data_IF_616084266217
#
_entry.id   IF_616084266217
#
_cell.length_a   1.000
_cell.length_b   1.000
_cell.length_c   1.000
_cell.angle_alpha   90.00
_cell.angle_beta   90.00
_cell.angle_gamma   90.00
#
_symmetry.space_group_name_H-M   'P 1'
#
loop_
_entity.id
_entity.type
_entity.pdbx_description
1 polymer ?
#
# COMPACT_ATOMS: atom_id res chain seq x y z
N UNK A 1 -11.33 4.04 21.22
CA UNK A 1 -11.47 5.62 20.92
C UNK A 1 -10.20 6.07 20.36
N UNK A 2 -9.89 6.36 19.37
CA UNK A 2 -8.62 7.24 18.96
C UNK A 2 -8.91 8.13 19.27
N UNK A 3 -7.98 9.43 20.16
CA UNK A 3 -8.71 10.61 20.20
C UNK A 3 -7.95 11.58 18.83
N UNK A 4 -9.13 12.08 18.20
CA UNK A 4 -9.02 13.02 17.16
C UNK A 4 -9.50 12.28 15.85
N UNK A 5 -10.16 11.29 15.91
CA UNK A 5 -10.39 10.65 15.17
C UNK A 5 -12.06 10.53 14.90
N UNK A 6 -12.91 10.51 13.62
CA UNK A 6 -14.09 10.29 13.52
C UNK A 6 -14.96 8.58 12.72
N UNK A 7 -15.52 7.97 12.98
CA UNK A 7 -16.23 7.28 12.80
C UNK A 7 -16.32 6.76 10.52
N UNK A 8 -15.60 6.38 10.24
CA UNK A 8 -15.99 6.42 8.56
C UNK A 8 -15.00 7.57 8.01
N UNK A 9 -14.12 8.45 9.01
CA UNK A 9 -13.22 9.38 8.46
C UNK A 9 -11.77 8.60 7.66
N UNK A 10 -11.82 8.95 6.62
CA UNK A 10 -10.08 8.95 6.01
C UNK A 10 -8.85 9.30 6.58
N UNK A 11 -8.01 7.84 7.13
CA UNK A 11 -6.89 7.86 7.76
C UNK A 11 -6.28 8.66 7.45
N UNK A 12 -5.63 9.82 6.22
CA UNK A 12 -5.09 10.79 6.15
C UNK A 12 -5.72 11.99 6.77
N UNK A 13 -6.91 12.21 6.89
CA UNK A 13 -7.59 13.57 7.41
C UNK A 13 -7.73 12.94 9.39
N UNK A 14 -7.58 11.89 9.97
CA UNK A 14 -7.45 11.09 11.07
C UNK A 14 -6.06 11.44 11.50
N UNK A 15 -4.91 11.01 10.86
CA UNK A 15 -3.95 11.54 10.80
C UNK A 15 -3.64 12.82 11.57
N UNK A 16 -3.86 14.13 10.30
CA UNK A 16 -3.73 15.44 10.67
C UNK A 16 -4.14 15.86 11.97
N UNK A 17 -5.48 15.45 11.95
CA UNK A 17 -6.06 15.64 13.15
C UNK A 17 -5.45 15.40 14.44
N UNK A 18 -4.79 14.12 14.70
CA UNK A 18 -4.01 13.57 15.67
C UNK A 18 -2.69 14.51 15.97
N UNK A 19 -2.26 15.34 14.89
CA UNK A 19 -1.40 15.65 15.03
C UNK A 19 -1.71 17.23 15.99
N UNK A 20 -2.93 17.83 15.28
CA UNK A 20 -3.53 18.86 16.30
C UNK A 20 -3.60 18.80 17.56
N UNK A 21 -4.34 17.73 17.84
CA UNK A 21 -4.50 17.30 19.27
C UNK A 21 -3.18 16.83 20.18
N UNK A 22 -2.18 16.56 19.63
CA UNK A 22 -0.99 16.12 20.22
C UNK A 22 0.33 17.46 19.95
N UNK A 23 -0.25 18.29 19.33
CA UNK A 23 0.20 19.99 19.53
C UNK A 23 -0.87 20.63 20.88
N UNK A 24 -1.80 20.37 21.01
CA UNK A 24 -2.55 20.94 22.14
C UNK A 24 -2.18 20.26 23.20
N UNK A 25 -1.79 18.90 23.32
CA UNK A 25 -1.83 18.00 24.56
C UNK A 25 -0.39 18.72 25.44
N UNK A 26 0.22 18.83 24.13
CA UNK A 26 1.82 19.70 24.63
C UNK A 26 2.08 20.77 24.92
N UNK A 27 1.63 21.73 24.03
CA UNK A 27 1.63 23.12 23.72
C UNK A 27 0.85 23.83 24.96
N UNK A 28 -0.36 23.23 25.37
CA UNK A 28 -0.98 24.02 26.19
C UNK A 28 -0.46 24.01 27.80
N UNK A 29 0.13 22.97 28.21
CA UNK A 29 0.98 23.05 29.76
C UNK A 29 2.00 23.65 29.80
N UNK A 30 3.11 23.32 28.50
CA UNK A 30 3.79 24.06 28.44
C UNK A 30 3.83 25.77 28.53
N UNK A 31 2.74 26.50 27.81
CA UNK A 31 2.85 27.52 27.40
C UNK A 31 2.30 27.93 29.07
N UNK A 32 1.30 27.43 29.54
CA UNK A 32 1.28 27.67 31.07
C UNK A 32 2.27 27.43 32.12
N UNK A 33 3.33 26.86 31.79
CA UNK A 33 4.77 26.89 32.49
C UNK A 33 5.53 27.76 32.38
N UNK A 34 5.74 28.03 30.78
CA UNK A 34 6.62 29.18 30.57
C UNK A 34 6.32 31.16 30.96
N UNK A 35 4.94 31.09 30.47
CA UNK A 35 4.25 31.88 30.72
C UNK A 35 4.23 32.72 32.22
N UNK A 36 3.82 31.77 33.22
CA UNK A 36 4.30 31.54 34.37
C UNK A 36 5.40 32.08 35.14
N UNK A 37 6.78 31.37 34.54
CA UNK A 37 7.84 31.90 34.53
C UNK A 37 8.52 33.72 34.27
N UNK A 38 8.12 33.32 32.72
CA UNK A 38 7.70 35.05 32.01
C UNK A 38 7.10 36.18 33.31
N UNK A 39 5.71 35.59 34.15
CA UNK A 39 5.58 36.57 34.89
C UNK A 39 6.57 36.60 36.35
N UNK A 40 7.01 35.50 36.86
CA UNK A 40 7.49 35.59 37.87
C UNK A 40 8.51 36.37 37.84
N UNK A 41 9.34 36.54 36.61
CA UNK A 41 10.86 37.52 35.96
C UNK A 41 10.15 39.06 36.12
N UNK A 42 8.82 39.23 36.54
CA UNK A 42 8.55 40.69 36.15
C UNK A 42 8.03 41.11 34.54
N UNK A 43 7.85 39.83 33.87
CA UNK A 43 7.58 40.39 32.36
C UNK A 43 5.91 40.38 32.20
N UNK A 44 5.07 40.70 32.93
CA UNK A 44 3.85 40.19 32.86
C UNK A 44 2.59 40.49 31.96
N UNK A 45 3.48 41.44 31.49
CA UNK A 45 2.14 41.54 30.00
C UNK A 45 2.71 40.10 28.72
N UNK A 46 4.22 39.89 29.02
CA UNK A 46 4.67 38.64 27.41
C UNK A 46 4.14 37.65 28.34
N UNK A 47 4.27 37.27 29.37
CA UNK A 47 3.89 35.86 29.91
C UNK A 47 2.08 35.78 30.26
N UNK A 48 1.88 36.67 29.89
CA UNK A 48 -0.22 37.09 30.27
C UNK A 48 -0.31 36.19 28.07
N UNK A 49 0.05 36.65 27.06
CA UNK A 49 0.43 36.43 26.07
C UNK A 49 0.50 34.56 25.94
N UNK A 50 1.46 34.13 26.53
CA UNK A 50 1.41 32.72 26.53
C UNK A 50 0.50 31.97 27.18
N UNK A 51 -0.25 32.62 27.96
CA UNK A 51 -1.34 31.82 28.74
C UNK A 51 -2.36 32.41 27.77
N UNK A 52 -2.65 33.31 26.98
CA UNK A 52 -3.53 33.11 25.83
C UNK A 52 -3.56 32.56 25.05
N UNK A 53 -2.49 32.42 24.48
CA UNK A 53 -1.89 31.19 23.68
C UNK A 53 -2.04 29.80 23.82
N UNK A 54 -2.16 29.38 24.99
CA UNK A 54 -2.18 28.11 25.16
C UNK A 54 -3.88 27.90 25.40
N UNK A 55 -4.76 28.88 25.59
CA UNK A 55 -6.23 28.01 24.95
C UNK A 55 -6.68 28.06 23.47
N UNK A 56 -5.73 28.63 22.64
CA UNK A 56 -6.00 28.75 21.14
C UNK A 56 -6.38 27.48 20.68
N UNK A 57 -4.92 26.57 20.87
CA UNK A 57 -5.18 25.00 20.55
C UNK A 57 -6.34 24.45 21.33
N UNK A 58 -6.73 24.51 22.25
CA UNK A 58 -7.98 23.91 23.15
C UNK A 58 -9.10 24.66 22.65
N UNK A 59 -9.25 25.66 22.49
CA UNK A 59 -10.37 26.24 21.64
C UNK A 59 -11.11 25.37 20.21
N UNK A 60 -9.84 25.36 19.48
CA UNK A 60 -9.44 25.20 18.06
C UNK A 60 -9.96 23.40 18.05
N UNK A 61 -9.82 23.11 18.96
CA UNK A 61 -9.94 21.61 18.59
C UNK A 61 -11.66 20.77 19.25
N UNK A 62 -11.78 21.87 20.54
CA UNK A 62 -13.06 22.20 20.75
C UNK A 62 -14.22 22.11 19.66
N UNK A 63 -13.46 23.06 18.69
CA UNK A 63 -14.72 23.84 17.69
C UNK A 63 -14.81 22.41 16.62
N UNK A 64 -13.78 22.14 16.31
CA UNK A 64 -13.54 20.73 15.49
C UNK A 64 -14.62 19.52 15.47
N UNK A 65 -14.38 19.55 16.80
CA UNK A 65 -15.39 18.66 17.84
C UNK A 65 -16.56 18.99 17.24
N UNK A 66 -17.65 20.05 17.06
CA UNK A 66 -18.78 20.37 17.43
C UNK A 66 -18.83 20.15 15.27
N UNK A 67 -17.80 21.21 14.43
CA UNK A 67 -17.74 21.48 13.12
C UNK A 67 -16.72 20.66 12.46
N UNK A 68 -16.55 19.91 11.90
CA UNK A 68 -15.73 19.02 11.50
C UNK A 68 -14.86 19.73 10.38
N UNK A 69 -16.17 20.20 9.18
CA UNK A 69 -15.51 20.80 8.38
C UNK A 69 -14.44 22.50 8.43
N UNK A 70 -14.58 22.26 9.74
CA UNK A 70 -13.60 23.96 9.86
C UNK A 70 -12.38 23.73 10.06
N UNK A 71 -12.00 22.54 9.50
CA UNK A 71 -10.32 22.22 10.00
C UNK A 71 -9.48 22.77 9.11
N UNK A 72 -10.01 23.59 8.12
CA UNK A 72 -8.89 24.15 7.12
C UNK A 72 -8.59 25.60 8.03
N UNK A 73 -10.21 26.50 8.15
CA UNK A 73 -9.95 27.86 9.26
C UNK A 73 -8.85 27.31 10.84
N UNK A 74 -9.55 26.58 11.46
CA UNK A 74 -9.09 26.40 12.44
C UNK A 74 -7.06 25.95 12.14
N UNK A 75 -7.26 25.42 11.37
CA UNK A 75 -5.25 24.95 10.79
C UNK A 75 -4.72 26.48 10.86
N UNK A 76 -5.28 27.80 10.20
CA UNK A 76 -4.79 28.99 10.08
C UNK A 76 -4.59 29.93 11.20
N UNK A 77 -6.03 29.52 12.21
CA UNK A 77 -5.69 30.11 13.26
C UNK A 77 -4.78 29.75 14.13
N UNK A 78 -4.39 28.65 14.25
CA UNK A 78 -3.75 27.70 15.09
C UNK A 78 -1.82 28.70 14.55
N UNK A 79 -1.76 28.39 13.12
CA UNK A 79 -0.19 28.47 12.61
C UNK A 79 -0.07 30.61 13.29
N UNK A 80 -1.47 31.25 13.04
CA UNK A 80 -1.52 32.46 13.19
C UNK A 80 -0.74 33.18 14.51
N UNK A 81 -1.89 31.70 15.33
CA UNK A 81 -1.34 32.18 17.14
C UNK A 81 -0.08 31.83 17.04
N UNK A 82 0.76 31.06 16.78
CA UNK A 82 2.05 30.69 16.73
C UNK A 82 3.13 32.12 16.63
N UNK A 83 2.86 32.96 15.17
CA UNK A 83 3.42 33.63 14.55
C UNK A 83 3.68 34.88 16.21
N UNK A 84 2.23 35.16 16.01
CA UNK A 84 1.84 36.84 17.04
C UNK A 84 2.49 36.46 18.48
N UNK A 85 2.15 34.61 18.95
CA UNK A 85 2.82 34.70 19.97
C UNK A 85 4.06 34.72 20.16
N UNK A 86 5.07 34.49 19.47
CA UNK A 86 6.70 34.73 19.31
C UNK A 86 6.78 36.21 18.94
N UNK A 87 6.33 37.05 18.02
CA UNK A 87 6.78 38.41 17.33
C UNK A 87 5.92 39.40 18.12
N UNK A 88 4.93 39.37 19.07
CA UNK A 88 4.67 40.35 20.25
C UNK A 88 5.32 40.55 21.41
N UNK A 89 5.83 39.32 21.97
CA UNK A 89 7.16 39.15 23.15
C UNK A 89 8.17 39.83 22.44
N UNK A 90 8.82 39.58 21.54
CA UNK A 90 10.07 39.78 20.56
C UNK A 90 10.15 41.40 20.61
N UNK A 91 9.14 42.68 20.30
CA UNK A 91 8.97 43.82 19.81
C UNK A 91 8.51 44.41 21.21
N UNK A 92 8.51 43.27 22.30
CA UNK A 92 8.32 44.10 23.54
C UNK A 92 9.63 43.92 24.69
N UNK A 93 10.57 43.48 23.83
CA UNK A 93 11.33 43.18 24.84
C UNK A 93 12.76 43.59 23.99
N UNK A 94 12.04 44.49 22.88
CA UNK A 94 13.47 45.30 21.78
C UNK A 94 14.04 44.72 20.87
N UNK A 95 13.91 43.58 20.46
CA UNK A 95 14.23 42.66 19.58
C UNK A 95 14.67 41.22 19.62
N UNK A 96 15.50 40.87 18.62
CA UNK A 96 15.44 39.65 18.37
C UNK A 96 16.45 38.63 19.59
N UNK A 97 17.52 39.81 19.45
CA UNK A 97 18.55 39.49 20.84
C UNK A 97 17.96 39.42 22.39
N UNK A 98 17.20 40.54 22.47
CA UNK A 98 17.03 41.06 23.56
C UNK A 98 15.57 39.79 24.33
N UNK A 99 15.40 39.33 23.24
CA UNK A 99 13.81 37.66 23.65
C UNK A 99 14.45 36.57 22.69
N UNK A 100 15.93 36.41 23.11
CA UNK A 100 16.58 35.16 23.15
C UNK A 100 16.93 34.33 21.88
N UNK A 101 15.34 35.02 20.75
CA UNK A 101 15.44 34.67 19.65
C UNK A 101 14.45 33.69 19.33
N UNK A 102 13.43 34.36 19.94
CA UNK A 102 11.90 33.59 20.39
C UNK A 102 11.46 33.07 19.30
N UNK A 103 11.30 34.13 18.12
CA UNK A 103 10.90 34.05 16.73
C UNK A 103 11.71 32.66 15.97
N UNK A 104 12.40 32.04 16.36
CA UNK A 104 13.15 30.47 15.90
C UNK A 104 12.45 29.69 16.14
N UNK A 105 11.45 29.99 17.30
CA UNK A 105 10.35 28.57 17.36
C UNK A 105 9.07 28.72 16.07
N UNK A 106 9.51 29.82 15.67
CA UNK A 106 7.97 30.43 14.49
C UNK A 106 8.19 29.68 13.18
N UNK A 107 9.60 28.56 13.03
CA UNK A 107 9.57 27.69 11.82
C UNK A 107 9.15 26.40 11.61
N UNK A 108 8.25 26.73 12.93
CA UNK A 108 7.39 25.27 13.14
C UNK A 108 5.85 25.56 12.66
N UNK A 109 5.74 26.62 11.86
CA UNK A 109 4.56 27.34 11.13
C UNK A 109 4.73 26.89 10.06
N UNK A 110 5.92 26.67 9.22
CA UNK A 110 6.37 26.11 8.18
C UNK A 110 6.42 24.68 7.91
N UNK A 111 6.69 24.18 8.81
CA UNK A 111 6.55 22.69 8.95
C UNK A 111 5.34 22.61 9.08
N UNK A 112 4.38 22.77 10.05
CA UNK A 112 2.67 22.91 10.07
C UNK A 112 2.02 23.36 9.14
N UNK A 113 2.27 24.10 8.51
CA UNK A 113 1.73 24.16 7.26
C UNK A 113 1.76 23.48 6.04
N UNK A 114 3.05 23.07 6.00
CA UNK A 114 3.57 21.99 4.73
C UNK A 114 3.07 20.51 5.30
N UNK A 115 2.88 19.98 6.37
CA UNK A 115 2.15 18.83 7.08
C UNK A 115 0.01 18.77 6.78
N UNK A 116 -0.66 20.26 7.28
CA UNK A 116 -1.63 20.14 7.04
C UNK A 116 -2.43 20.97 6.55
N UNK A 117 -1.91 21.61 5.89
CA UNK A 117 -2.60 22.32 3.90
C UNK A 117 -1.79 22.08 2.95
N UNK A 118 -2.82 21.96 1.72
CA UNK A 118 -2.25 22.13 0.47
C UNK A 118 -1.24 22.82 0.12
N UNK A 119 -0.07 22.35 -0.92
CA UNK A 119 0.82 23.15 -1.00
C UNK A 119 0.97 24.88 -1.21
N UNK A 120 0.29 25.20 -1.86
CA UNK A 120 0.04 26.78 -2.12
C UNK A 120 -0.52 27.76 -0.81
N UNK A 121 -1.41 27.31 0.47
CA UNK A 121 -1.53 27.38 1.35
C UNK A 121 -0.48 27.27 2.28
N UNK A 122 0.17 26.58 2.13
CA UNK A 122 1.71 26.07 2.68
C UNK A 122 2.79 27.15 2.63
N UNK A 123 2.62 27.42 1.40
CA UNK A 123 3.78 28.30 0.52
C UNK A 123 3.33 30.41 1.26
N UNK A 124 1.98 30.65 1.27
CA UNK A 124 1.94 31.73 2.01
C UNK A 124 2.02 31.73 3.70
N UNK A 125 2.08 30.47 4.23
CA UNK A 125 2.34 30.34 5.58
C UNK A 125 3.95 30.59 5.80
N UNK A 126 4.91 30.32 4.54
CA UNK A 126 6.07 30.36 4.84
C UNK A 126 6.90 31.97 4.32
N UNK A 127 5.75 32.79 3.32
CA UNK A 127 6.02 34.27 3.31
C UNK A 127 5.29 34.81 4.66
N UNK A 128 4.88 34.42 5.31
CA UNK A 128 4.17 35.42 7.06
C UNK A 128 5.53 35.00 7.56
N UNK A 129 5.66 33.86 7.39
CA UNK A 129 6.83 33.69 8.71
C UNK A 129 8.04 34.06 8.51
N UNK A 130 8.44 34.70 6.80
CA UNK A 130 9.37 35.68 6.24
C UNK A 130 9.35 37.43 7.09
N UNK A 131 7.90 37.27 6.79
CA UNK A 131 7.42 38.77 7.47
C UNK A 131 7.87 38.88 8.57
N UNK A 132 6.97 37.78 9.54
CA UNK A 132 7.47 37.94 10.71
C UNK A 132 8.71 38.19 11.13
N UNK A 133 9.60 37.91 10.70
CA UNK A 133 11.36 37.87 10.98
C UNK A 133 11.72 39.33 10.89
N UNK A 134 11.22 39.93 9.52
CA UNK A 134 11.04 41.38 8.87
C UNK A 134 10.82 42.14 10.16
N UNK A 135 9.73 42.06 10.46
CA UNK A 135 8.58 42.93 11.40
C UNK A 135 9.66 42.59 12.88
N UNK A 136 10.10 41.39 13.03
CA UNK A 136 10.82 41.03 14.31
C UNK A 136 12.04 42.03 14.89
N UNK A 137 12.43 42.56 13.64
CA UNK A 137 13.96 43.09 13.26
C UNK A 137 13.58 44.80 13.11
N UNK A 138 12.11 45.08 12.48
CA UNK A 138 12.00 46.35 12.01
C UNK A 138 11.18 47.12 13.52
N UNK A 139 10.46 46.33 13.61
CA UNK A 139 9.34 46.89 15.07
C UNK A 139 10.15 47.86 15.99
N UNK A 140 11.19 47.02 16.72
CA UNK A 140 11.60 47.31 17.62
C UNK A 140 12.62 48.85 17.42
N UNK A 141 13.25 49.06 16.27
CA UNK A 141 13.89 50.52 15.92
C UNK A 141 12.64 51.67 15.73
N UNK A 142 11.36 50.67 15.61
CA UNK A 142 9.97 52.06 15.66
C UNK A 142 9.62 52.14 16.41
N UNK A 143 9.36 51.31 17.43
CA UNK A 143 8.06 51.44 19.28
C UNK A 143 9.56 51.34 19.76
N UNK A 144 9.25 52.18 21.17
CA UNK A 144 10.13 51.68 22.24
C UNK A 144 9.65 50.45 23.18
N UNK A 145 10.50 49.86 23.56
CA UNK A 145 10.25 48.60 24.42
C UNK A 145 9.70 48.89 25.25
N UNK A 146 8.87 47.75 25.81
CA UNK A 146 7.97 47.85 27.38
C UNK A 146 8.89 47.71 28.58
N UNK A 147 9.74 46.73 27.85
CA UNK A 147 10.85 45.59 28.65
C UNK A 147 12.31 46.59 28.77
N UNK A 148 12.93 46.98 29.48
CA UNK A 148 14.55 46.84 29.03
C UNK A 148 15.18 45.87 29.75
N UNK A 149 15.51 45.08 28.67
CA UNK A 149 16.40 43.76 28.89
C UNK A 149 18.13 43.70 28.19
N UNK A 150 18.65 43.43 29.16
CA UNK A 150 19.81 42.81 28.32
C UNK A 150 19.90 42.18 27.66
N UNK A 151 20.33 41.92 26.08
CA UNK A 151 20.68 40.79 24.90
C UNK A 151 20.68 39.58 25.75
N UNK A 152 20.30 38.14 25.77
CA UNK A 152 20.70 37.10 26.94
C UNK A 152 21.57 36.59 26.59
N UNK A 153 22.18 35.90 27.73
CA UNK A 153 22.94 35.20 27.69
C UNK A 153 23.46 34.04 26.44
N UNK A 154 24.38 34.18 25.93
CA UNK A 154 24.90 33.11 25.00
C UNK A 154 24.34 31.29 25.26
N UNK A 155 23.48 31.25 26.53
CA UNK A 155 23.08 29.93 26.55
C UNK A 155 22.10 29.98 26.78
N UNK A 156 21.13 31.19 26.86
CA UNK A 156 19.95 31.19 26.44
C UNK A 156 19.82 31.10 25.39
N UNK A 157 20.29 31.65 24.35
CA UNK A 157 20.18 32.05 22.77
C UNK A 157 20.85 30.46 22.11
N UNK A 158 21.82 29.90 23.30
CA UNK A 158 22.24 28.44 22.23
C UNK A 158 21.00 27.46 22.54
N UNK A 159 20.08 27.55 23.91
CA UNK A 159 19.03 26.96 24.52
C UNK A 159 18.10 26.86 23.27
N UNK A 160 17.45 27.83 23.24
CA UNK A 160 15.98 28.30 22.22
C UNK A 160 16.44 28.17 20.85
N UNK A 161 17.62 27.90 20.12
CA UNK A 161 18.39 27.18 19.26
C UNK A 161 18.56 26.14 19.17
N UNK A 162 18.71 25.49 20.13
CA UNK A 162 18.64 23.43 20.12
C UNK A 162 17.32 23.56 20.47
N UNK A 163 16.39 23.81 21.09
CA UNK A 163 15.45 23.46 21.04
C UNK A 163 14.35 23.53 19.61
N UNK A 164 14.25 24.77 19.00
CA UNK A 164 14.31 25.21 17.93
C UNK A 164 14.60 23.60 16.87
N UNK A 165 15.78 23.91 16.52
CA UNK A 165 16.69 22.29 15.82
C UNK A 165 15.70 21.28 16.10
N UNK A 166 15.72 20.72 17.44
CA UNK A 166 15.29 19.55 17.98
C UNK A 166 13.36 19.65 17.25
N UNK A 167 13.03 20.30 17.80
CA UNK A 167 11.26 20.25 17.27
C UNK A 167 11.53 20.20 15.22
N UNK A 168 12.55 21.23 14.86
CA UNK A 168 12.60 21.15 13.23
C UNK A 168 12.64 19.71 12.91
N UNK A 169 13.69 18.91 13.30
CA UNK A 169 13.78 17.86 13.23
C UNK A 169 12.79 16.47 13.39
N UNK A 170 12.20 16.82 14.25
CA UNK A 170 11.30 15.46 15.14
C UNK A 170 9.98 15.58 13.78
N UNK A 171 9.50 17.29 13.22
CA UNK A 171 8.76 17.55 12.67
C UNK A 171 9.28 16.36 10.79
N UNK A 172 10.67 17.20 10.47
CA UNK A 172 10.88 16.78 9.57
C UNK A 172 11.74 15.13 9.54
N UNK A 173 11.66 14.56 10.61
CA UNK A 173 11.72 13.20 10.82
C UNK A 173 10.28 12.28 10.32
N UNK A 174 9.31 13.06 11.11
CA UNK A 174 7.68 12.43 11.11
C UNK A 174 7.34 12.85 9.49
N UNK A 175 7.25 13.56 8.74
CA UNK A 175 7.30 13.83 7.58
C UNK A 175 8.20 13.13 6.61
N UNK A 176 9.04 12.58 6.67
CA UNK A 176 10.21 11.36 5.81
C UNK A 176 9.37 9.95 6.04
N UNK A 177 9.18 9.78 7.38
CA UNK A 177 8.33 8.20 8.10
C UNK A 177 7.42 8.13 7.54
N UNK A 178 6.60 9.41 7.19
CA UNK A 178 4.95 9.48 6.54
C UNK A 178 5.14 8.90 4.83
N UNK A 179 6.02 10.52 4.47
CA UNK A 179 5.89 9.84 2.93
C UNK A 179 6.62 8.19 2.80
N UNK A 180 7.57 7.91 3.36
CA UNK A 180 8.04 6.19 3.17
C UNK A 180 7.33 5.66 3.40
N UNK A 181 5.69 5.65 4.35
CA UNK A 181 5.12 4.55 4.90
C UNK A 181 3.67 4.55 3.39
N UNK A 182 3.56 5.83 3.27
CA UNK A 182 2.91 6.08 1.80
C UNK A 182 3.52 5.17 0.62
N UNK A 183 4.40 5.00 0.33
CA UNK A 183 5.27 4.70 -0.65
C UNK A 183 5.64 3.67 -0.80
N UNK A 184 5.69 2.74 0.56
CA UNK A 184 5.80 1.49 0.68
C UNK A 184 4.17 0.78 0.47
N UNK A 185 2.86 2.02 1.23
CA UNK A 185 1.74 1.21 0.98
C UNK A 185 1.38 1.28 -1.16
N UNK A 186 1.51 2.05 -1.38
CA UNK A 186 1.57 1.97 -2.78
C UNK A 186 2.16 1.35 -3.63
N UNK A 187 3.89 0.74 -3.26
CA UNK A 187 4.50 -0.66 -3.43
C UNK A 187 3.85 -1.94 -3.26
N UNK A 188 3.10 -1.80 -2.34
CA UNK A 188 2.62 -3.69 -1.87
C UNK A 188 1.66 -3.42 -2.72
N UNK A 189 0.53 -2.54 -2.73
CA UNK A 189 -1.05 -2.27 -3.83
C UNK A 189 -0.22 -2.59 -5.03
N UNK A 190 0.47 -2.21 -5.72
CA UNK A 190 1.07 -2.52 -7.11
C UNK A 190 1.68 -3.92 -7.09
N UNK A 191 2.18 -4.66 -6.22
CA UNK A 191 2.77 -5.79 -6.13
C UNK A 191 1.42 -7.16 -5.90
N UNK A 192 0.47 -6.60 -4.98
CA UNK A 192 -0.47 -7.66 -5.26
C UNK A 192 -1.25 -7.47 -6.76
N UNK A 193 -0.69 -6.61 -7.48
CA UNK A 193 -1.80 -6.70 -8.68
C UNK A 193 -1.03 -7.06 -9.83
N UNK A 194 0.21 -6.94 -9.51
CA UNK A 194 1.21 -7.11 -10.53
C UNK A 194 2.08 -8.03 -10.64
N UNK A 195 2.70 -9.36 -10.70
CA UNK A 195 4.33 -9.80 -10.50
C UNK A 195 5.78 -8.72 -10.32
N UNK A 196 6.11 -9.50 -9.48
CA UNK A 196 7.06 -7.98 -9.20
C UNK A 196 8.45 -7.42 -10.08
N UNK A 197 8.69 -8.41 -11.20
CA UNK A 197 9.62 -7.87 -11.84
C UNK A 197 8.85 -6.58 -12.71
N UNK A 198 7.37 -6.91 -13.07
CA UNK A 198 6.57 -6.36 -14.00
C UNK A 198 6.24 -4.97 -12.98
N UNK A 199 6.23 -5.25 -11.80
CA UNK A 199 6.06 -3.86 -11.17
C UNK A 199 7.16 -3.16 -11.29
N UNK A 200 8.32 -3.38 -10.68
CA UNK A 200 9.79 -2.89 -10.77
C UNK A 200 9.82 -1.85 -11.95
N UNK A 201 9.63 -3.09 -13.49
CA UNK A 201 9.79 -1.99 -14.73
C UNK A 201 8.89 -1.06 -15.26
N UNK A 202 7.61 -1.09 -14.71
CA UNK A 202 6.79 -0.16 -14.63
C UNK A 202 6.74 1.52 -13.69
N UNK A 203 7.36 0.94 -13.19
CA UNK A 203 7.77 2.12 -12.15
C UNK A 203 9.16 2.64 -12.77
N UNK A 204 10.27 2.34 -13.21
CA UNK A 204 11.41 2.47 -13.92
C UNK A 204 11.10 3.25 -15.63
N UNK A 205 10.10 2.58 -15.80
CA UNK A 205 9.70 3.02 -17.48
C UNK A 205 8.38 2.81 -18.00
N UNK A 206 7.25 3.44 -17.98
CA UNK A 206 5.66 3.31 -17.91
C UNK A 206 5.70 2.97 -19.43
N UNK A 207 6.55 2.40 -20.29
CA UNK A 207 6.65 2.01 -21.76
C UNK A 207 5.66 0.96 -22.12
N UNK A 208 5.02 0.36 -22.89
CA UNK A 208 4.61 -0.72 -23.24
C UNK A 208 5.54 -2.26 -22.89
N UNK A 209 4.87 -2.93 -22.32
CA UNK A 209 5.42 -4.01 -21.50
C UNK A 209 4.84 -5.04 -22.46
N UNK A 210 5.74 -5.72 -23.43
CA UNK A 210 5.53 -7.15 -23.97
C UNK A 210 6.49 -8.02 -24.47
N UNK A 211 6.52 -9.27 -23.74
CA UNK A 211 7.60 -9.85 -23.71
C UNK A 211 7.25 -11.61 -24.23
N UNK A 212 8.17 -11.69 -25.02
CA UNK A 212 7.96 -13.38 -25.62
C UNK A 212 8.79 -14.54 -24.94
N UNK A 213 7.85 -15.35 -24.73
CA UNK A 213 8.47 -16.21 -23.62
C UNK A 213 8.30 -17.49 -24.67
N UNK A 214 9.26 -17.97 -25.17
CA UNK A 214 8.92 -19.18 -25.82
C UNK A 214 8.70 -20.72 -24.97
N UNK A 215 8.65 -21.03 -24.01
CA UNK A 215 8.85 -21.53 -23.09
C UNK A 215 8.18 -22.06 -21.96
N UNK A 216 7.10 -21.53 -22.24
CA UNK A 216 5.88 -21.44 -20.82
C UNK A 216 4.98 -22.61 -21.02
N UNK A 217 4.11 -23.09 -19.42
CA UNK A 217 2.84 -23.43 -19.44
C UNK A 217 2.07 -22.63 -18.97
N UNK A 218 0.76 -23.43 -19.39
CA UNK A 218 -0.66 -22.84 -19.15
C UNK A 218 -1.48 -23.74 -18.81
N UNK A 219 -2.45 -23.48 -17.35
CA UNK A 219 -3.11 -24.20 -16.91
C UNK A 219 -4.27 -23.63 -16.94
N UNK A 220 -5.46 -23.81 -17.66
CA UNK A 220 -7.06 -23.45 -16.77
C UNK A 220 -7.90 -24.64 -15.95
N UNK A 221 -8.37 -24.23 -15.14
CA UNK A 221 -9.40 -25.18 -14.27
C UNK A 221 -10.49 -24.38 -14.16
N UNK A 222 -11.72 -24.69 -13.93
CA UNK A 222 -12.61 -24.54 -14.34
C UNK A 222 -14.16 -25.61 -13.43
N UNK A 223 -14.81 -24.91 -12.96
CA UNK A 223 -15.55 -25.66 -11.83
C UNK A 223 -17.03 -26.46 -12.84
N UNK A 224 -17.27 -27.49 -12.37
CA UNK A 224 -17.71 -28.24 -13.24
C UNK A 224 -19.36 -28.11 -12.47
N UNK A 225 -20.02 -27.57 -13.35
CA UNK A 225 -21.79 -27.36 -12.91
C UNK A 225 -21.74 -26.11 -12.15
N UNK A 226 -20.65 -25.21 -12.46
CA UNK A 226 -20.96 -23.68 -11.44
C UNK A 226 -22.24 -22.92 -12.06
N UNK A 227 -22.84 -22.52 -13.06
CA UNK A 227 -23.90 -21.43 -13.46
C UNK A 227 -24.82 -22.20 -12.68
N UNK A 228 -25.32 -23.50 -13.02
CA UNK A 228 -26.70 -24.16 -12.27
C UNK A 228 -26.70 -23.50 -10.80
N UNK A 229 -25.38 -24.03 -10.22
CA UNK A 229 -24.79 -24.25 -8.83
C UNK A 229 -25.03 -22.40 -8.06
N UNK A 230 -24.96 -21.85 -8.87
CA UNK A 230 -24.45 -20.54 -8.53
C UNK A 230 -26.09 -19.50 -8.43
N UNK A 231 -26.89 -19.74 -9.40
CA UNK A 231 -28.58 -19.69 -9.74
C UNK A 231 -28.83 -19.93 -8.01
N UNK A 232 -28.57 -21.02 -7.41
CA UNK A 232 -29.42 -21.09 -6.16
C UNK A 232 -28.90 -20.95 -5.08
N UNK A 233 -27.79 -19.50 -4.98
CA UNK A 233 -27.10 -19.04 -3.59
C UNK A 233 -27.01 -18.27 -3.62
N UNK A 234 -26.69 -16.85 -2.60
CA UNK A 234 -26.57 -15.33 -2.59
C UNK A 234 -25.49 -15.21 -3.25
N UNK A 235 -25.34 -14.11 -3.86
CA UNK A 235 -24.20 -13.07 -3.69
C UNK A 235 -23.45 -13.37 -2.70
N UNK A 236 -22.94 -13.19 -1.59
CA UNK A 236 -21.90 -13.28 -0.17
C UNK A 236 -21.90 -14.61 -0.72
N UNK A 237 -22.62 -15.69 -0.47
CA UNK A 237 -22.36 -17.13 -0.25
C UNK A 237 -21.71 -17.40 -1.76
N UNK A 238 -21.87 -17.21 -2.78
CA UNK A 238 -21.26 -17.44 -4.16
C UNK A 238 -19.87 -16.75 -4.32
N UNK A 239 -19.48 -15.26 -3.82
CA UNK A 239 -18.12 -14.80 -3.30
C UNK A 239 -17.45 -15.66 -2.63
N UNK A 240 -17.90 -15.84 -1.30
CA UNK A 240 -17.60 -16.64 -0.29
C UNK A 240 -17.01 -17.99 -0.36
N UNK A 241 -17.62 -18.81 -0.98
CA UNK A 241 -17.52 -19.99 -1.90
C UNK A 241 -16.01 -19.65 -2.83
N UNK A 242 -16.14 -19.05 -3.96
CA UNK A 242 -14.79 -18.84 -5.16
C UNK A 242 -13.78 -18.11 -4.04
N UNK A 243 -13.82 -17.89 -2.92
CA UNK A 243 -12.84 -16.99 -2.25
C UNK A 243 -12.05 -18.15 -1.51
N UNK A 244 -13.33 -19.03 -0.84
CA UNK A 244 -12.18 -20.21 -0.28
C UNK A 244 -11.33 -20.85 -0.87
N UNK A 245 -11.90 -21.25 -2.53
CA UNK A 245 -11.70 -22.50 -3.39
C UNK A 245 -9.81 -21.44 -3.89
N UNK A 246 -9.98 -20.50 -4.26
CA UNK A 246 -9.16 -19.90 -5.00
C UNK A 246 -8.17 -19.23 -4.21
N UNK A 247 -8.51 -18.95 -3.00
CA UNK A 247 -7.03 -18.61 -1.98
C UNK A 247 -6.51 -19.92 -1.31
N UNK A 248 -6.83 -21.42 -1.42
CA UNK A 248 -6.08 -22.37 -1.61
C UNK A 248 -5.49 -22.78 -2.88
N UNK A 249 -6.26 -22.19 -3.92
CA UNK A 249 -4.97 -22.34 -5.12
C UNK A 249 -3.77 -21.73 -5.08
N UNK A 250 -4.35 -20.49 -4.61
CA UNK A 250 -3.02 -19.18 -4.65
C UNK A 250 -1.86 -19.77 -3.36
N UNK A 251 -2.09 -20.32 -2.56
CA UNK A 251 -1.13 -20.89 -1.79
C UNK A 251 -0.69 -21.94 -2.61
N UNK A 252 -1.01 -22.62 -3.15
CA UNK A 252 0.03 -23.93 -3.89
C UNK A 252 0.60 -23.45 -5.08
N UNK A 253 0.16 -22.23 -5.77
CA UNK A 253 1.13 -21.63 -6.94
C UNK A 253 1.88 -20.70 -6.49
N UNK A 254 1.86 -20.51 -4.72
CA UNK A 254 3.02 -19.80 -4.29
C UNK A 254 4.41 -20.55 -3.91
N UNK A 255 3.53 -21.54 -2.96
CA UNK A 255 4.53 -22.43 -2.85
C UNK A 255 5.26 -23.06 -4.04
N UNK A 256 4.77 -23.26 -5.31
CA UNK A 256 4.99 -23.88 -6.15
C UNK A 256 6.10 -22.65 -7.56
N UNK A 257 6.10 -21.50 -6.79
CA UNK A 257 6.24 -20.69 -7.51
C UNK A 257 6.01 -20.07 -8.87
N UNK A 258 4.66 -20.26 -9.10
CA UNK A 258 3.95 -19.67 -10.28
C UNK A 258 3.82 -18.99 -10.71
N UNK A 259 3.08 -18.23 -11.87
CA UNK A 259 2.20 -17.18 -11.38
C UNK A 259 0.77 -17.18 -12.17
N UNK A 260 0.12 -17.21 -11.33
CA UNK A 260 -1.29 -16.87 -10.87
C UNK A 260 -1.90 -15.57 -12.23
N UNK A 261 -2.21 -15.86 -13.22
CA UNK A 261 -2.79 -14.76 -14.43
C UNK A 261 -3.80 -13.66 -13.99
N UNK A 262 -5.15 -15.04 -13.64
CA UNK A 262 -6.06 -14.02 -13.66
C UNK A 262 -7.16 -15.30 -13.22
N UNK A 263 -8.93 -14.76 -12.65
CA UNK A 263 -9.58 -15.60 -13.05
C UNK A 263 -10.67 -14.59 -13.47
N UNK A 264 -11.33 -15.99 -14.11
CA UNK A 264 -12.44 -15.44 -15.34
C UNK A 264 -13.32 -16.30 -15.17
N UNK A 265 -14.42 -15.24 -14.10
CA UNK A 265 -15.64 -16.31 -13.36
C UNK A 265 -15.41 -17.24 -12.22
N UNK A 266 -15.64 -18.60 -12.55
CA UNK A 266 -15.33 -19.59 -11.96
C UNK A 266 -14.12 -20.52 -12.74
N UNK A 267 -13.26 -19.90 -13.37
CA UNK A 267 -12.03 -20.29 -14.30
C UNK A 267 -10.56 -19.88 -13.24
N UNK A 268 -10.02 -20.28 -13.15
CA UNK A 268 -8.63 -20.40 -13.02
C UNK A 268 -7.64 -20.14 -13.65
N UNK A 269 -6.88 -19.48 -14.03
CA UNK A 269 -5.86 -19.46 -14.83
C UNK A 269 -4.00 -19.26 -14.18
N UNK A 270 -3.01 -20.32 -14.68
CA UNK A 270 -1.70 -20.09 -14.11
C UNK A 270 -0.80 -20.40 -15.47
N UNK A 271 0.11 -19.95 -14.92
CA UNK A 271 1.33 -20.14 -15.86
C UNK A 271 2.36 -20.32 -15.38
N UNK A 272 3.17 -20.85 -16.13
CA UNK A 272 4.83 -21.11 -15.36
C UNK A 272 5.65 -21.05 -16.51
N UNK A 273 7.13 -20.11 -16.00
CA UNK A 273 7.86 -20.13 -17.60
C UNK A 273 7.66 -18.63 -17.48
N UNK A 274 6.93 -17.83 -16.91
CA UNK A 274 6.41 -16.08 -17.08
C UNK A 274 6.60 -15.79 -15.78
N UNK A 275 6.41 -14.19 -15.13
CA UNK A 275 7.07 -13.74 -16.09
C UNK A 275 8.98 -13.80 -16.46
N UNK A 276 9.16 -14.92 -15.27
CA UNK A 276 10.69 -15.20 -15.16
C UNK A 276 10.87 -16.73 -15.89
N UNK A 277 11.47 -17.13 -16.94
CA UNK A 277 12.32 -18.30 -17.39
C UNK A 277 12.35 -19.33 -15.98
N UNK A 278 11.84 -20.47 -16.78
CA UNK A 278 12.18 -21.87 -15.73
C UNK A 278 12.02 -23.03 -16.81
N UNK A 279 13.09 -23.75 -16.65
CA UNK A 279 13.42 -25.19 -17.72
C UNK A 279 11.89 -26.30 -17.23
N UNK A 280 11.84 -26.10 -16.19
CA UNK A 280 11.12 -27.34 -15.36
C UNK A 280 9.16 -26.40 -15.05
N UNK A 281 9.04 -26.05 -16.62
CA UNK A 281 7.58 -25.61 -16.30
C UNK A 281 6.62 -26.12 -16.85
N UNK A 282 6.94 -27.06 -17.32
CA UNK A 282 5.39 -28.47 -17.50
C UNK A 282 5.54 -29.07 -16.61
N UNK A 283 6.66 -28.84 -15.76
CA UNK A 283 6.52 -30.15 -14.30
C UNK A 283 5.81 -29.79 -13.65
N UNK A 284 6.44 -27.98 -13.46
CA UNK A 284 5.64 -27.23 -11.74
C UNK A 284 4.24 -27.43 -12.33
N UNK A 285 3.81 -26.54 -13.50
CA UNK A 285 2.08 -26.55 -14.11
C UNK A 285 1.33 -28.07 -13.49
N UNK A 286 2.52 -29.26 -14.05
CA UNK A 286 1.70 -30.73 -13.57
C UNK A 286 1.53 -30.79 -12.33
N UNK A 287 2.42 -30.80 -11.33
CA UNK A 287 2.42 -31.17 -9.62
C UNK A 287 1.42 -29.88 -9.52
N UNK A 288 1.07 -28.79 -9.77
CA UNK A 288 0.60 -27.85 -9.23
C UNK A 288 -1.20 -28.55 -9.88
N UNK A 289 -1.15 -28.86 -10.81
CA UNK A 289 -2.53 -29.71 -11.39
C UNK A 289 -3.59 -30.89 -10.43
N UNK A 290 -2.07 -31.46 -10.16
CA UNK A 290 -2.15 -33.04 -9.24
C UNK A 290 -3.06 -32.54 -7.91
N UNK A 291 -2.53 -31.08 -7.21
CA UNK A 291 -2.45 -31.01 -6.29
C UNK A 291 -4.16 -30.34 -5.92
N UNK A 292 -4.21 -29.64 -7.04
CA UNK A 292 -5.34 -28.68 -7.07
C UNK A 292 -6.90 -30.33 -7.13
N UNK A 293 -6.76 -30.80 -8.04
CA UNK A 293 -7.13 -32.28 -8.84
C UNK A 293 -7.53 -32.86 -7.17
N UNK A 294 -6.63 -33.39 -6.37
CA UNK A 294 -6.45 -33.87 -5.30
C UNK A 294 -7.33 -33.65 -4.14
N UNK A 295 -6.88 -31.91 -3.75
CA UNK A 295 -8.10 -31.03 -2.89
C UNK A 295 -9.09 -30.71 -3.17
N UNK A 296 -9.75 -30.46 -4.22
CA UNK A 296 -10.52 -30.59 -4.99
C UNK A 296 -11.54 -31.94 -4.32
N UNK A 297 -10.89 -33.32 -4.67
CA UNK A 297 -11.53 -34.82 -4.46
C UNK A 297 -11.51 -34.96 -2.97
N UNK A 298 -11.15 -34.22 -2.06
CA UNK A 298 -10.65 -35.06 -0.92
C UNK A 298 -11.41 -33.65 0.09
N UNK A 299 -12.03 -32.75 -0.18
CA UNK A 299 -12.50 -31.21 0.06
C UNK A 299 -13.77 -31.00 -0.06
N UNK A 300 -15.12 -30.85 1.11
CA UNK A 300 -16.15 -29.88 0.74
C UNK A 300 -16.74 -28.58 1.20
N UNK A 301 -17.01 -27.94 -0.10
CA UNK A 301 -16.95 -26.37 0.17
C UNK A 301 -18.47 -26.38 0.30
N UNK A 302 -19.14 -25.18 1.35
CA UNK A 302 -19.95 -24.75 2.04
C UNK A 302 -21.50 -26.54 1.83
N UNK A 303 -20.71 -27.60 2.32
CA UNK A 303 -21.46 -28.78 1.95
C UNK A 303 -21.49 -29.12 0.81
N UNK A 304 -20.87 -28.92 -0.11
CA UNK A 304 -20.80 -29.10 -1.76
C UNK A 304 -19.93 -29.76 -2.32
N UNK A 305 -19.64 -30.93 -2.73
CA UNK A 305 -18.09 -31.24 -3.44
C UNK A 305 -18.50 -30.94 -4.81
N UNK A 306 -17.34 -29.94 -5.24
CA UNK A 306 -16.89 -29.48 -6.30
C UNK A 306 -15.86 -30.46 -7.03
N UNK A 307 -16.05 -30.44 -8.76
CA UNK A 307 -15.31 -31.28 -9.56
C UNK A 307 -14.86 -30.12 -10.23
N UNK A 308 -13.38 -30.24 -10.88
CA UNK A 308 -12.67 -29.44 -11.96
C UNK A 308 -12.83 -29.85 -12.89
N UNK A 309 -12.47 -29.31 -14.11
CA UNK A 309 -11.65 -29.43 -15.41
C UNK A 309 -10.41 -28.51 -15.54
N UNK A 310 -9.43 -29.66 -16.17
CA UNK A 310 -8.55 -28.99 -15.48
C UNK A 310 -7.53 -29.16 -17.32
N UNK A 311 -7.11 -28.05 -17.97
CA UNK A 311 -6.41 -28.06 -19.23
C UNK A 311 -4.95 -27.76 -19.29
N UNK A 312 -4.13 -28.17 -19.54
CA UNK A 312 -2.84 -27.95 -19.71
C UNK A 312 -2.21 -27.95 -21.28
N UNK A 313 -1.71 -27.02 -21.57
CA UNK A 313 -0.60 -26.91 -22.81
C UNK A 313 0.41 -26.22 -22.65
N UNK A 314 1.69 -26.28 -23.55
CA UNK A 314 2.94 -25.69 -23.38
C UNK A 314 3.00 -25.45 -24.79
N UNK A 315 4.11 -24.44 -24.67
CA UNK A 315 3.89 -23.58 -25.81
C UNK A 315 4.90 -22.24 -25.69
N UNK A 316 4.97 -21.76 -26.75
CA UNK A 316 4.85 -20.06 -26.83
C UNK A 316 4.18 -19.12 -26.41
N UNK A 317 4.34 -18.26 -25.28
CA UNK A 317 3.23 -17.71 -24.76
C UNK A 317 3.89 -15.45 -24.91
N UNK A 318 3.38 -14.83 -25.77
CA UNK A 318 3.93 -13.25 -25.22
C UNK A 318 3.21 -12.80 -23.94
N UNK A 319 3.22 -12.32 -23.29
CA UNK A 319 3.24 -11.65 -21.89
C UNK A 319 3.14 -9.96 -21.62
N UNK A 320 2.47 -9.36 -20.98
CA UNK A 320 2.76 -8.11 -20.86
C UNK A 320 1.41 -7.50 -20.65
N UNK A 321 1.51 -6.18 -20.04
CA UNK A 321 0.40 -5.42 -20.30
C UNK A 321 -0.17 -4.53 -21.07
N UNK A 322 -1.72 -4.79 -21.04
CA UNK A 322 -2.74 -4.17 -22.37
C UNK A 322 -3.40 -2.93 -21.81
N UNK A 323 -3.20 -1.22 -22.27
CA UNK A 323 -3.72 -0.39 -21.48
C UNK A 323 -3.38 0.36 -20.85
N UNK A 324 -4.00 1.88 -20.89
CA UNK A 324 -3.52 2.82 -19.71
C UNK A 324 -4.15 3.07 -18.60
N UNK A 325 -5.45 2.18 -18.22
CA UNK A 325 -6.25 2.21 -17.22
C UNK A 325 -6.38 0.93 -16.74
N UNK A 326 -6.70 0.49 -15.55
CA UNK A 326 -7.13 -1.39 -14.74
C UNK A 326 -5.77 -1.85 -15.49
N UNK A 327 -4.58 -1.72 -15.18
CA UNK A 327 -3.33 -2.15 -15.54
C UNK A 327 -3.38 -3.82 -15.17
N UNK A 328 -3.89 -5.15 -16.11
CA UNK A 328 -3.56 -6.64 -16.02
C UNK A 328 -2.53 -6.66 -16.73
N UNK A 329 -1.45 -7.76 -16.45
CA UNK A 329 -0.85 -8.43 -16.47
C UNK A 329 -1.11 -9.83 -16.85
N UNK A 330 -1.30 -9.80 -18.60
CA UNK A 330 -1.74 -11.08 -18.99
C UNK A 330 -1.18 -11.66 -20.20
N UNK A 331 -1.58 -13.01 -20.90
CA UNK A 331 -1.07 -13.81 -21.62
C UNK A 331 -1.66 -14.01 -23.18
N UNK A 332 -0.92 -13.97 -24.13
CA UNK A 332 -1.57 -14.28 -25.33
C UNK A 332 -0.64 -15.11 -26.21
N UNK A 333 -1.08 -15.62 -27.14
CA UNK A 333 -1.13 -16.49 -28.02
C UNK A 333 -1.73 -18.10 -28.32
N UNK A 334 -1.41 -18.58 -29.24
CA UNK A 334 -2.13 -19.79 -29.40
C UNK A 334 -1.96 -20.79 -28.50
N UNK A 335 -0.90 -20.53 -27.41
CA UNK A 335 -1.01 -21.67 -26.36
C UNK A 335 -1.74 -21.29 -25.64
N UNK A 336 -2.23 -20.15 -25.02
CA UNK A 336 -3.47 -19.83 -24.14
C UNK A 336 -4.53 -20.70 -24.60
N UNK A 337 -4.78 -20.45 -25.98
CA UNK A 337 -6.17 -20.50 -26.77
C UNK A 337 -6.64 -22.20 -26.32
N UNK A 338 -5.38 -22.87 -26.94
CA UNK A 338 -5.36 -24.43 -26.88
C UNK A 338 -4.95 -25.05 -25.36
N UNK A 339 -4.45 -24.50 -24.34
CA UNK A 339 -5.10 -25.02 -22.95
C UNK A 339 -6.03 -24.35 -22.58
N UNK A 340 -6.97 -23.29 -22.93
CA UNK A 340 -8.43 -22.77 -22.76
C UNK A 340 -9.30 -24.32 -23.25
N UNK A 341 -8.62 -24.66 -24.82
CA UNK A 341 -9.61 -25.54 -25.26
C UNK A 341 -9.43 -27.10 -24.51
N UNK A 342 -8.45 -27.55 -24.29
CA UNK A 342 -8.06 -28.66 -22.87
C UNK A 342 -8.42 -28.73 -21.75
N UNK A 343 -9.09 -27.56 -21.41
CA UNK A 343 -9.90 -27.55 -20.00
C UNK A 343 -11.74 -27.57 -20.41
N UNK A 344 -11.79 -26.29 -21.24
CA UNK A 344 -13.16 -26.73 -21.93
C UNK A 344 -14.29 -28.11 -22.58
N UNK A 345 -12.54 -29.01 -23.34
CA UNK A 345 -13.13 -30.15 -24.31
C UNK A 345 -12.88 -31.23 -23.19
N UNK A 346 -12.84 -31.22 -21.96
CA UNK A 346 -11.80 -31.63 -20.44
C UNK A 346 -13.15 -32.75 -19.81
N UNK A 347 -12.56 -33.62 -19.14
CA UNK A 347 -13.49 -34.71 -18.84
C UNK A 347 -13.67 -33.99 -17.46
N UNK A 348 -14.64 -33.79 -16.45
CA UNK A 348 -14.54 -33.62 -14.89
C UNK A 348 -13.76 -34.29 -14.10
N UNK A 349 -13.37 -33.87 -12.93
CA UNK A 349 -12.38 -34.75 -12.25
C UNK A 349 -11.34 -35.24 -12.45
N UNK A 350 -11.06 -34.73 -14.26
CA UNK A 350 -9.38 -34.93 -14.54
C UNK A 350 -8.63 -33.91 -15.18
N UNK A 351 -7.34 -34.21 -15.19
CA UNK A 351 -6.36 -33.27 -15.91
C UNK A 351 -6.09 -33.74 -17.54
N UNK A 352 -6.27 -33.00 -18.27
CA UNK A 352 -6.32 -33.09 -19.84
C UNK A 352 -4.82 -32.46 -20.55
N UNK A 353 -3.96 -33.41 -20.99
CA UNK A 353 -3.13 -32.55 -21.71
C UNK A 353 -2.76 -32.61 -22.90
N UNK A 354 -2.50 -31.81 -23.58
CA UNK A 354 -1.42 -31.81 -25.33
C UNK A 354 -0.61 -32.88 -25.25
N UNK A 355 -0.31 -33.30 -26.59
CA UNK A 355 0.86 -33.67 -27.19
C UNK A 355 2.36 -32.91 -26.48
N UNK A 356 2.34 -31.59 -26.81
CA UNK A 356 3.52 -30.99 -26.52
C UNK A 356 3.62 -31.16 -24.87
N UNK A 357 2.77 -30.96 -24.06
CA UNK A 357 3.18 -31.26 -23.06
C UNK A 357 3.20 -32.59 -22.32
N UNK A 358 2.57 -33.48 -22.85
CA UNK A 358 3.03 -34.72 -22.99
C UNK A 358 4.49 -35.18 -23.14
N UNK A 359 4.45 -34.84 -24.17
CA UNK A 359 6.26 -35.30 -24.47
C UNK A 359 7.54 -34.68 -23.37
N UNK A 360 6.94 -33.46 -22.89
CA UNK A 360 8.06 -32.93 -21.73
C UNK A 360 7.88 -33.41 -20.69
N UNK A 361 6.65 -34.19 -20.25
CA UNK A 361 6.82 -34.89 -19.24
C UNK A 361 6.58 -36.04 -19.05
N UNK A 362 6.65 -36.75 -20.35
CA UNK A 362 7.19 -38.57 -20.71
C UNK A 362 8.29 -38.59 -20.18
N UNK A 363 8.26 -39.89 -19.34
CA UNK A 363 10.02 -40.41 -19.10
C UNK A 363 10.14 -39.47 -17.70
N UNK A 364 9.70 -38.25 -17.21
CA UNK A 364 9.82 -37.64 -16.25
C UNK A 364 9.07 -38.42 -14.62
N UNK A 365 8.42 -39.76 -14.48
CA UNK A 365 7.83 -40.02 -13.49
C UNK A 365 6.61 -40.02 -13.42
N UNK A 366 5.94 -39.06 -14.58
CA UNK A 366 4.35 -38.77 -14.66
C UNK A 366 3.79 -39.93 -15.44
N UNK A 367 2.79 -40.17 -14.69
CA UNK A 367 1.51 -41.21 -15.64
C UNK A 367 0.71 -40.83 -16.63
N UNK A 368 0.06 -41.08 -17.41
CA UNK A 368 -0.68 -40.90 -18.35
C UNK A 368 -1.67 -42.04 -18.69
N UNK A 369 -2.71 -41.88 -18.86
CA UNK A 369 -3.79 -42.62 -19.99
C UNK A 369 -3.89 -42.09 -21.05
N UNK A 370 -4.13 -42.67 -22.35
CA UNK A 370 -4.63 -41.97 -23.66
C UNK A 370 -6.11 -41.91 -23.85
N UNK A 371 -6.59 -40.62 -23.84
CA UNK A 371 -7.84 -40.35 -24.04
C UNK A 371 -8.37 -40.34 -25.17
N UNK A 372 -7.06 -40.50 -26.47
CA UNK A 372 -7.31 -40.76 -27.75
C UNK A 372 -7.40 -38.91 -28.62
N UNK A 373 -8.13 -39.27 -30.12
CA UNK A 373 -8.44 -38.13 -30.70
C UNK A 373 -9.61 -37.15 -30.11
N UNK A 374 -9.28 -36.15 -29.86
CA UNK A 374 -10.63 -35.12 -29.73
C UNK A 374 -10.65 -33.84 -31.03
N UNK A 375 -11.92 -33.43 -30.88
CA UNK A 375 -11.93 -32.25 -32.17
C UNK A 375 -11.69 -30.86 -31.45
N UNK A 376 -10.32 -30.44 -31.76
CA UNK A 376 -10.49 -28.96 -30.90
C UNK A 376 -10.37 -27.88 -31.98
N UNK A 377 -11.42 -27.01 -31.50
CA UNK A 377 -11.59 -25.64 -32.21
C UNK A 377 -10.67 -24.47 -32.87
N UNK A 378 -10.41 -24.68 -34.38
CA UNK A 378 -9.79 -24.02 -35.20
C UNK A 378 -7.76 -24.79 -35.00
N UNK A 379 -7.74 -25.97 -34.64
CA UNK A 379 -6.80 -26.88 -34.73
C UNK A 379 -7.26 -28.48 -35.30
N UNK A 380 -8.82 -28.63 -35.63
CA UNK A 380 -8.94 -30.04 -35.86
C UNK A 380 -8.46 -31.00 -34.97
N UNK A 381 -8.37 -32.37 -35.30
CA UNK A 381 -8.63 -33.61 -34.71
C UNK A 381 -6.67 -33.57 -33.68
N UNK A 382 -6.75 -33.61 -32.29
CA UNK A 382 -5.78 -33.65 -31.83
C UNK A 382 -5.80 -34.67 -30.99
N UNK A 383 -4.49 -35.68 -30.54
CA UNK A 383 -4.64 -36.32 -29.60
C UNK A 383 -4.57 -36.08 -28.23
N UNK A 384 -4.92 -36.61 -27.12
CA UNK A 384 -4.83 -35.86 -25.86
C UNK A 384 -4.88 -37.15 -25.10
N UNK A 385 -3.97 -36.95 -23.97
CA UNK A 385 -3.61 -37.85 -22.62
C UNK A 385 -4.46 -36.90 -21.82
N UNK A 386 -4.68 -37.89 -20.46
CA UNK A 386 -5.04 -37.45 -18.78
C UNK A 386 -3.58 -38.13 -18.33
N UNK A 387 -3.59 -36.59 -17.81
CA UNK A 387 -2.54 -36.60 -16.48
C UNK A 387 -2.86 -37.72 -15.08
N UNK A 388 -2.93 -39.04 -14.67
CA UNK A 388 -2.97 -39.60 -13.84
C UNK A 388 -2.42 -39.31 -12.19
N UNK A 389 -0.96 -39.08 -12.47
CA UNK A 389 -0.34 -39.34 -11.04
C UNK A 389 1.11 -39.06 -11.38
N UNK A 390 1.91 -38.97 -10.66
CA UNK A 390 3.60 -39.04 -10.65
C UNK A 390 3.47 -40.66 -9.78
N UNK A 391 4.63 -41.24 -10.65
CA UNK A 391 5.17 -42.29 -10.51
C UNK A 391 6.26 -42.37 -8.67
N UNK A 392 5.43 -42.45 -7.65
CA UNK A 392 6.21 -42.36 -6.55
C UNK A 392 7.80 -43.20 -6.67
N UNK A 393 8.75 -42.65 -6.23
CA UNK A 393 10.07 -43.33 -6.68
C UNK A 393 9.86 -44.73 -5.35
N UNK A 394 10.21 -45.87 -6.22
CA UNK A 394 10.29 -47.18 -5.93
C UNK A 394 11.22 -46.97 -4.65
N UNK A 395 10.64 -47.01 -3.61
CA UNK A 395 11.37 -47.51 -2.59
C UNK A 395 12.91 -48.56 -2.88
N UNK A 396 13.93 -47.94 -2.03
CA UNK A 396 15.28 -48.89 -2.70
C UNK A 396 15.16 -50.14 -1.78
N UNK A 397 15.14 -50.97 -3.01
CA UNK A 397 14.61 -52.62 -3.17
C UNK A 397 15.41 -52.92 -2.01
N UNK A 398 14.96 -53.41 -1.04
CA UNK A 398 15.53 -54.73 0.25
C UNK A 398 16.24 -56.04 -1.01
N UNK A 399 17.17 -55.66 -1.64
CA UNK A 399 17.98 -56.71 -1.43
C UNK A 399 18.04 -58.06 -0.54
N UNK A 400 17.40 -58.59 -0.70
CA UNK A 400 16.84 -60.24 0.16
C UNK A 400 18.28 -61.04 -0.18
N UNK A 401 18.97 -61.27 0.98
CA UNK A 401 19.99 -62.11 0.94
C UNK A 401 20.10 -63.63 -0.08
#
# INVERSE_FOLDING_TARGET
MTIGAYEGEPEAQAGKRRILVGYAVIGFPSRIFFGTITISEGFAAAGAIDWAAAFVPVIAITALRFKPGWYTPVVHILLGSVILENLIPTVMYGGLLEADLLMAFTVMVVIGALITLPGRAAFWWFVAFLLGLVLAVVMPEMLDPIYEVEPGAAADIAGVLAGSAILMYAGMAYFVRQRDRFQQQSDDLLHNILPDEIATRLKSDPSMIADDFPHASVLFADVVGFTPMSATMTPPQLVGLLNQVFTKFDEFVAELGLEKIKTIGDEYMVAAGVPVPRVDHAAAIAELALEIRDYMATTEFAGHKLELRIGIHSGPVVAGIIGTHKFAYDLWGDTVNTASRMESGGVPGQIQVTPATYDLLAGNGYRFEPRGTIQVKGKGPMETWILTGKAHPAAPGTMRP
#
